data_IF_211944549348
#
_entry.id   IF_211944549348
#
_cell.length_a   1.000
_cell.length_b   1.000
_cell.length_c   1.000
_cell.angle_alpha   90.00
_cell.angle_beta   90.00
_cell.angle_gamma   90.00
#
_symmetry.space_group_name_H-M   'P 1'
#
loop_
_entity.id
_entity.type
_entity.pdbx_description
1 polymer ?
#
# COMPACT_ATOMS: atom_id res chain seq x y z
N UNK A 1 18.33 8.48 17.79
CA UNK A 1 17.22 8.19 17.53
C UNK A 1 17.11 8.16 15.97
N UNK A 2 16.60 6.83 15.25
CA UNK A 2 16.30 7.01 13.95
C UNK A 2 14.83 7.96 13.42
N UNK A 3 14.93 8.75 12.75
CA UNK A 3 13.80 9.23 12.33
C UNK A 3 12.90 8.16 11.18
N UNK A 4 11.69 8.40 10.88
CA UNK A 4 10.75 7.57 10.68
C UNK A 4 10.57 7.61 9.56
N UNK A 5 10.97 7.13 8.41
CA UNK A 5 10.29 7.18 6.54
C UNK A 5 9.81 6.57 6.07
N UNK A 6 8.32 7.60 5.43
CA UNK A 6 7.25 6.94 5.39
C UNK A 6 7.29 7.28 3.29
N UNK A 7 7.55 6.70 2.57
CA UNK A 7 7.44 7.00 1.03
C UNK A 7 6.19 6.37 0.92
N UNK A 8 5.46 7.01 -0.29
CA UNK A 8 4.41 6.45 -1.07
C UNK A 8 4.47 6.83 -2.70
N UNK A 9 4.83 5.67 -2.79
CA UNK A 9 4.99 5.33 -4.80
C UNK A 9 3.76 5.59 -5.43
N UNK A 10 3.62 6.54 -6.42
CA UNK A 10 2.63 6.60 -6.69
C UNK A 10 2.75 7.01 -8.29
N UNK A 11 1.40 6.40 -9.58
CA UNK A 11 2.20 6.09 -10.58
C UNK A 11 1.73 5.31 -11.52
N UNK A 12 1.70 5.21 -12.86
CA UNK A 12 1.58 4.17 -13.45
C UNK A 12 2.30 2.67 -13.62
N UNK A 13 1.88 1.67 -13.88
CA UNK A 13 2.99 0.28 -13.94
C UNK A 13 3.64 0.50 -14.69
N UNK A 14 4.96 1.28 -14.47
CA UNK A 14 5.96 1.35 -15.59
C UNK A 14 7.36 0.94 -15.02
N UNK A 15 8.56 0.87 -15.53
CA UNK A 15 9.29 0.26 -15.51
C UNK A 15 10.02 0.65 -14.54
N UNK A 16 10.37 1.80 -13.92
CA UNK A 16 11.08 2.59 -13.34
C UNK A 16 10.62 2.37 -11.59
N UNK A 17 9.70 1.36 -11.85
CA UNK A 17 8.61 1.45 -10.29
C UNK A 17 9.22 0.09 -9.69
N UNK A 18 9.12 -0.84 -10.06
CA UNK A 18 10.28 -2.29 -9.57
C UNK A 18 11.54 -1.66 -9.42
N UNK A 19 12.49 -0.95 -10.05
CA UNK A 19 13.55 -0.44 -9.88
C UNK A 19 13.67 0.27 -8.48
N UNK A 20 12.86 1.21 -8.46
CA UNK A 20 12.71 2.20 -6.83
C UNK A 20 12.46 0.98 -6.06
N UNK A 21 11.71 0.31 -6.15
CA UNK A 21 11.04 -0.78 -5.02
C UNK A 21 12.36 -1.88 -4.12
N UNK A 22 12.98 -2.23 -5.85
CA UNK A 22 14.49 -3.20 -5.20
C UNK A 22 15.54 -2.22 -4.60
N UNK A 23 15.53 -0.83 -5.29
CA UNK A 23 16.58 -0.16 -4.09
C UNK A 23 16.28 0.93 -2.75
N UNK A 24 15.19 0.75 -2.37
CA UNK A 24 14.36 0.99 -1.24
C UNK A 24 14.86 -0.77 -0.80
N UNK A 25 14.39 -1.84 -0.71
CA UNK A 25 14.62 -2.98 -0.09
C UNK A 25 15.62 -3.30 0.40
N UNK A 26 17.14 -2.78 -0.60
CA UNK A 26 18.27 -3.12 -0.17
C UNK A 26 18.79 -1.92 0.65
N UNK A 27 18.27 -0.82 0.69
CA UNK A 27 18.48 0.27 1.88
C UNK A 27 17.61 -0.12 2.85
N UNK A 28 17.12 -0.95 3.62
CA UNK A 28 16.32 -1.72 4.35
C UNK A 28 15.10 -1.33 4.61
N UNK A 29 14.32 -0.65 3.51
CA UNK A 29 13.20 -0.67 3.54
C UNK A 29 11.92 -1.51 3.64
N UNK A 30 11.00 -1.48 4.13
CA UNK A 30 9.95 -2.48 4.24
C UNK A 30 8.72 -2.11 3.68
N UNK A 31 8.41 -2.68 2.53
CA UNK A 31 7.61 -2.27 1.12
C UNK A 31 6.66 -3.68 1.49
N UNK A 32 5.37 -1.88 1.42
CA UNK A 32 3.86 -2.34 1.63
C UNK A 32 3.36 -2.29 0.82
N UNK A 33 2.37 -2.84 0.09
CA UNK A 33 1.54 -3.00 -1.46
C UNK A 33 0.73 -3.34 -0.61
N UNK A 34 -0.43 -1.98 -1.37
CA UNK A 34 -1.53 -2.12 -0.41
C UNK A 34 -2.78 -3.01 -1.21
N UNK A 35 -2.23 -3.65 -2.59
CA UNK A 35 -3.17 -4.32 -2.74
C UNK A 35 -3.18 -5.62 -2.36
N UNK A 36 -2.20 -6.02 -1.27
CA UNK A 36 -1.98 -7.45 -0.30
C UNK A 36 -3.13 -7.88 0.37
N UNK A 37 -3.70 -6.23 1.05
CA UNK A 37 -5.11 -6.54 2.00
C UNK A 37 -6.02 -6.62 0.79
N UNK A 38 -6.43 -6.72 -0.29
CA UNK A 38 -7.18 -7.39 -1.50
C UNK A 38 -6.65 -8.83 -1.47
N UNK A 39 -5.82 -9.49 -1.72
CA UNK A 39 -5.21 -10.59 -1.53
C UNK A 39 -5.76 -11.28 -0.14
N UNK A 40 -5.47 -11.10 0.68
CA UNK A 40 -5.97 -11.56 1.71
C UNK A 40 -7.08 -11.81 2.07
N UNK A 41 -8.24 -10.69 1.67
CA UNK A 41 -9.47 -10.53 1.87
C UNK A 41 -9.96 -11.71 0.97
N UNK A 42 -9.52 -12.00 -0.06
CA UNK A 42 -9.98 -12.79 -1.31
C UNK A 42 -9.59 -14.48 -0.47
N UNK A 43 -8.11 -14.27 0.12
CA UNK A 43 -7.66 -16.13 0.98
C UNK A 43 -8.78 -16.12 1.77
N UNK A 44 -9.90 -15.47 2.72
CA UNK A 44 -10.78 -15.57 3.85
C UNK A 44 -11.27 -15.97 3.29
N UNK A 45 -11.94 -15.53 2.13
CA UNK A 45 -12.89 -16.08 1.60
C UNK A 45 -12.71 -17.36 0.63
N UNK A 46 -11.91 -17.98 0.67
CA UNK A 46 -11.24 -19.24 -0.06
C UNK A 46 -11.82 -18.66 -1.41
N UNK A 47 -11.15 -17.45 -2.05
CA UNK A 47 -11.48 -17.32 -3.81
C UNK A 47 -10.81 -17.49 -4.41
N UNK A 48 -10.24 -17.60 -5.28
CA UNK A 48 -8.99 -17.33 -6.49
C UNK A 48 -8.30 -16.24 -6.85
N UNK A 49 -7.22 -15.81 -6.86
CA UNK A 49 -6.79 -14.24 -6.52
C UNK A 49 -6.70 -13.83 -8.47
N UNK A 50 -7.71 -14.09 -9.33
CA UNK A 50 -7.58 -13.95 -10.42
C UNK A 50 -7.94 -11.95 -10.51
N UNK A 51 -7.58 -11.31 -11.40
CA UNK A 51 -7.69 -9.84 -11.69
C UNK A 51 -9.09 -9.59 -11.57
N UNK A 52 -10.44 -10.48 -11.87
CA UNK A 52 -11.64 -9.78 -11.91
C UNK A 52 -11.94 -10.08 -10.22
N UNK A 53 -11.51 -11.30 -9.83
CA UNK A 53 -11.98 -11.16 -8.19
C UNK A 53 -10.85 -10.02 -7.53
N UNK A 54 -9.65 -9.72 -7.85
CA UNK A 54 -9.22 -8.54 -6.97
C UNK A 54 -10.19 -7.24 -7.29
N UNK A 55 -10.49 -6.71 -8.26
CA UNK A 55 -11.17 -5.91 -8.72
C UNK A 55 -12.57 -5.42 -8.02
N UNK A 56 -13.29 -6.50 -8.22
CA UNK A 56 -14.57 -6.89 -7.22
C UNK A 56 -14.14 -6.79 -6.06
N UNK A 57 -13.36 -7.45 -5.27
CA UNK A 57 -13.49 -7.22 -3.98
C UNK A 57 -12.63 -5.75 -3.33
N UNK A 58 -11.50 -5.06 -4.02
CA UNK A 58 -11.20 -4.40 -4.09
C UNK A 58 -12.37 -3.11 -4.45
N UNK A 59 -13.04 -3.18 -4.83
CA UNK A 59 -14.24 -2.08 -4.80
C UNK A 59 -15.47 -2.62 -4.00
N UNK A 60 -15.84 -3.40 -3.85
CA UNK A 60 -16.87 -3.98 -2.27
C UNK A 60 -16.12 -3.18 -1.37
N UNK A 61 -14.55 -3.62 -0.86
CA UNK A 61 -14.39 -3.18 0.37
C UNK A 61 -14.27 -1.48 0.41
N UNK A 62 -13.95 -0.66 -0.67
CA UNK A 62 -14.39 0.88 -0.68
C UNK A 62 -15.25 1.25 -1.02
N UNK A 63 -16.66 0.33 -1.36
CA UNK A 63 -17.46 0.88 -0.80
C UNK A 63 -17.95 0.97 0.32
N UNK A 64 -17.93 -0.18 0.84
CA UNK A 64 -18.30 -0.69 2.57
C UNK A 64 -17.08 0.56 3.51
N UNK A 65 -16.48 0.88 3.42
CA UNK A 65 -15.27 1.67 3.95
C UNK A 65 -14.98 2.53 4.16
N UNK A 66 -15.29 2.91 2.83
CA UNK A 66 -14.19 4.31 2.57
C UNK A 66 -13.50 3.84 1.38
N UNK A 67 -13.10 5.06 0.37
CA UNK A 67 -12.05 4.76 -0.31
C UNK A 67 -10.41 4.31 -0.28
N UNK A 68 -10.23 4.95 1.04
CA UNK A 68 -9.24 5.22 1.34
C UNK A 68 -8.92 3.81 2.26
N UNK A 69 -9.70 2.77 2.48
CA UNK A 69 -9.37 1.67 3.46
C UNK A 69 -8.02 0.92 3.42
N UNK A 70 -7.36 0.49 1.88
CA UNK A 70 -6.13 0.05 2.05
C UNK A 70 -4.80 0.92 2.40
N UNK A 71 -5.01 2.24 2.06
CA UNK A 71 -4.27 2.83 3.07
C UNK A 71 -4.39 3.04 4.51
N UNK A 72 -5.90 2.76 5.20
CA UNK A 72 -5.40 2.85 6.52
C UNK A 72 -5.04 1.37 6.87
N UNK A 73 -5.37 -0.02 6.26
CA UNK A 73 -5.07 -0.58 6.54
C UNK A 73 -3.60 -1.42 7.05
N UNK A 74 -3.17 -0.75 5.81
CA UNK A 74 -1.92 -0.66 5.69
C UNK A 74 -1.09 0.38 6.88
N UNK A 75 -1.33 1.39 7.34
CA UNK A 75 -0.70 2.33 8.13
C UNK A 75 -1.24 1.45 9.56
N UNK A 76 -2.46 1.18 9.56
CA UNK A 76 -2.40 0.24 11.20
C UNK A 76 -1.48 -0.81 11.28
N UNK A 77 -0.92 -1.78 10.24
CA UNK A 77 -0.48 -2.22 10.12
C UNK A 77 1.90 -2.04 10.87
N UNK A 78 2.05 -1.21 9.85
CA UNK A 78 2.72 -0.90 10.14
C UNK A 78 3.55 -0.64 11.36
N UNK A 79 1.92 0.25 12.07
CA UNK A 79 2.24 1.05 13.49
C UNK A 79 2.93 -0.11 14.39
N UNK A 80 2.65 -1.34 14.30
CA UNK A 80 2.80 -2.62 14.84
C UNK A 80 4.56 -2.88 14.62
N UNK A 81 5.11 -2.82 14.02
CA UNK A 81 6.10 -3.36 13.19
C UNK A 81 7.11 -2.37 13.39
N UNK A 82 8.18 -2.98 14.35
CA UNK A 82 9.72 -1.86 14.56
C UNK A 82 10.23 -1.37 13.51
N UNK A 83 9.80 -1.68 12.05
CA UNK A 83 10.94 -1.24 11.21
C UNK A 83 10.48 0.47 10.85
N UNK A 84 11.36 1.30 11.21
CA UNK A 84 11.11 2.69 11.06
C UNK A 84 10.68 3.11 9.20
N UNK A 85 11.91 2.20 8.06
CA UNK A 85 11.92 3.13 7.16
C UNK A 85 10.37 1.70 5.96
N UNK A 86 9.61 3.10 5.69
CA UNK A 86 8.76 2.07 4.73
C UNK A 86 8.78 2.64 3.71
N UNK A 87 8.19 1.97 2.47
CA UNK A 87 7.50 2.29 1.43
C UNK A 87 5.83 1.69 1.48
N UNK A 88 5.07 2.40 0.87
CA UNK A 88 4.06 2.18 0.52
C UNK A 88 4.03 2.00 -1.28
N UNK A 89 3.54 0.81 -2.21
CA UNK A 89 3.47 0.40 -2.81
C UNK A 89 1.77 0.26 -3.44
N UNK A 90 1.55 0.36 -4.58
CA UNK A 90 0.07 0.07 -5.28
C UNK A 90 -0.69 0.84 -4.25
N UNK A 91 -0.53 2.45 -4.43
CA UNK A 91 -1.30 3.56 -4.51
C UNK A 91 -1.96 4.05 -5.82
N UNK A 92 -3.64 3.83 -5.43
CA UNK A 92 -4.39 4.05 -6.86
C UNK A 92 -5.27 5.18 -6.71
N UNK A 93 -5.76 5.98 -5.64
CA UNK A 93 -7.12 6.78 -5.32
C UNK A 93 -6.10 7.64 -5.15
N UNK A 94 -6.57 8.79 -4.83
CA UNK A 94 -6.62 10.18 -4.14
C UNK A 94 -7.06 10.20 -2.73
N UNK A 95 -7.95 9.52 -2.62
CA UNK A 95 -7.68 9.42 -0.84
C UNK A 95 -7.06 8.38 -0.29
N UNK A 96 -6.14 7.68 -0.92
CA UNK A 96 -5.23 6.98 -0.45
C UNK A 96 -4.51 8.18 -0.51
N UNK A 97 -4.37 8.86 -1.42
CA UNK A 97 -3.14 10.07 -1.18
C UNK A 97 -3.55 10.71 -0.49
N UNK A 98 -4.20 11.30 -0.37
CA UNK A 98 -4.85 12.51 1.06
C UNK A 98 -4.58 11.77 2.89
N UNK A 99 -4.95 10.46 2.41
CA UNK A 99 -5.05 9.36 4.28
C UNK A 99 -3.43 9.47 4.35
N UNK A 100 -2.91 9.16 3.35
CA UNK A 100 -1.33 8.53 3.50
C UNK A 100 -0.61 10.44 3.57
N UNK A 101 -0.86 11.27 2.81
CA UNK A 101 -0.09 12.42 3.10
C UNK A 101 -0.47 12.99 4.54
N UNK A 102 -1.56 13.08 5.41
CA UNK A 102 -2.19 13.19 7.00
C UNK A 102 -1.02 12.55 7.61
N UNK A 103 -0.95 10.97 7.39
CA UNK A 103 0.07 10.52 8.02
C UNK A 103 1.85 10.77 8.12
N UNK A 104 2.15 11.85 7.18
CA UNK A 104 3.55 12.05 7.28
C UNK A 104 4.13 11.47 5.94
N UNK A 105 3.38 10.55 5.17
CA UNK A 105 4.07 10.08 4.05
C UNK A 105 4.59 11.05 2.68
N UNK A 106 5.51 11.08 2.41
CA UNK A 106 5.70 11.54 1.33
C UNK A 106 5.62 10.96 0.12
N UNK A 107 5.40 11.15 -1.15
CA UNK A 107 4.83 10.32 -2.04
C UNK A 107 6.01 11.04 -3.17
N UNK A 108 6.12 9.72 -3.83
CA UNK A 108 6.88 9.60 -5.25
C UNK A 108 6.12 9.24 -6.23
N UNK A 109 6.27 10.13 -7.37
CA UNK A 109 5.44 9.83 -8.39
C UNK A 109 6.29 9.38 -9.88
#
# INVERSE_FOLDING_TARGET
MQETQLIGLVGTNGSGKSTVCQILKRKNFLVVSLSDYIRQELRKEGKLQTRSNLVTTANLLKKKQGQDILARLAVINVSKVSQKSIVFDSIRNTSEITYLKQKGVVLWG
#
